data_IF_126588585410
#
_entry.id   IF_126588585410
#
_cell.length_a   1.000
_cell.length_b   1.000
_cell.length_c   1.000
_cell.angle_alpha   90.00
_cell.angle_beta   90.00
_cell.angle_gamma   90.00
#
_symmetry.space_group_name_H-M   'P 1'
#
loop_
_entity.id
_entity.type
_entity.pdbx_description
1 polymer ?
#
# COMPACT_ATOMS: atom_id res chain seq x y z
N UNK A 1 -12.56 1.05 51.99
CA UNK A 1 -11.22 1.18 50.78
C UNK A 1 -11.47 0.87 49.49
N UNK A 2 -9.96 1.17 48.75
CA UNK A 2 -9.87 1.66 47.81
C UNK A 2 -11.04 1.23 46.27
N UNK A 3 -11.62 2.03 45.63
CA UNK A 3 -12.54 1.79 43.88
C UNK A 3 -11.54 2.74 43.46
N UNK A 4 -10.86 2.09 42.79
CA UNK A 4 -9.53 2.79 41.95
C UNK A 4 -8.98 1.62 40.77
N UNK A 5 -9.83 0.73 40.12
CA UNK A 5 -9.12 0.11 39.05
C UNK A 5 -9.83 0.41 37.64
N UNK A 6 -10.86 1.07 37.80
CA UNK A 6 -11.47 1.34 36.62
C UNK A 6 -10.76 1.91 35.22
N UNK A 7 -10.05 3.35 35.84
CA UNK A 7 -9.68 4.36 34.52
C UNK A 7 -8.33 3.86 33.95
N UNK A 8 -7.76 2.68 34.44
CA UNK A 8 -6.66 2.19 33.55
C UNK A 8 -6.94 1.35 32.14
N UNK A 9 -8.03 0.45 31.98
CA UNK A 9 -8.37 -0.38 30.84
C UNK A 9 -8.64 0.52 29.99
N UNK A 10 -9.61 2.14 29.99
CA UNK A 10 -9.70 2.84 29.43
C UNK A 10 -8.37 3.47 28.15
N UNK A 11 -7.57 4.07 29.17
CA UNK A 11 -6.42 3.96 28.63
C UNK A 11 -5.49 3.71 27.44
N UNK A 12 -6.14 1.88 28.05
CA UNK A 12 -4.75 1.25 26.94
C UNK A 12 -5.89 1.01 25.42
N UNK A 13 -6.77 1.36 25.43
CA UNK A 13 -7.80 1.52 24.04
C UNK A 13 -7.50 2.64 23.33
N UNK A 14 -7.09 3.41 24.02
CA UNK A 14 -6.14 5.24 23.40
C UNK A 14 -5.37 4.99 22.45
N UNK A 15 -4.43 3.79 22.39
CA UNK A 15 -2.80 3.57 22.03
C UNK A 15 -3.19 2.99 20.68
N UNK A 16 -4.72 3.10 19.95
CA UNK A 16 -4.43 2.11 18.76
C UNK A 16 -4.56 3.17 17.88
N UNK A 17 -3.41 4.35 18.04
CA UNK A 17 -3.29 4.87 16.89
C UNK A 17 -2.71 4.43 15.71
N UNK A 18 -3.68 4.01 14.72
CA UNK A 18 -3.20 3.54 13.17
C UNK A 18 -2.18 4.59 12.99
N UNK A 19 -1.25 4.72 13.32
CA UNK A 19 -0.19 5.19 12.04
C UNK A 19 -0.33 5.34 11.01
N UNK A 20 -1.12 6.44 9.87
CA UNK A 20 -1.13 6.53 9.57
C UNK A 20 0.44 6.61 8.20
N UNK A 21 0.77 5.71 7.56
CA UNK A 21 2.17 5.74 6.72
C UNK A 21 2.12 7.15 6.03
N UNK A 22 3.56 7.66 6.05
CA UNK A 22 3.45 8.64 4.86
C UNK A 22 3.22 8.25 3.14
N UNK A 23 2.37 8.90 2.72
CA UNK A 23 2.61 8.87 1.30
C UNK A 23 3.81 9.01 0.63
N UNK A 24 4.03 8.43 -0.11
CA UNK A 24 5.69 8.10 -1.52
C UNK A 24 5.14 8.96 -1.89
N UNK A 25 6.15 10.55 -2.69
CA UNK A 25 5.52 11.48 -3.52
C UNK A 25 6.94 11.74 -4.54
N UNK A 26 6.90 11.51 -5.60
CA UNK A 26 7.99 12.57 -6.38
C UNK A 26 7.47 13.64 -7.15
N UNK A 27 6.38 14.32 -6.01
CA UNK A 27 6.21 15.95 -6.27
C UNK A 27 7.25 16.31 -4.89
N UNK A 28 7.40 17.73 -5.39
CA UNK A 28 7.82 18.63 -4.42
C UNK A 28 6.62 19.03 -2.87
N UNK A 29 7.36 19.12 -1.93
CA UNK A 29 6.39 18.71 -0.64
C UNK A 29 5.79 19.90 -0.71
N UNK A 30 5.53 21.04 -1.18
CA UNK A 30 4.90 22.20 -1.72
C UNK A 30 3.19 22.28 -2.63
N UNK A 31 3.59 21.42 -3.11
CA UNK A 31 2.93 20.89 -4.36
C UNK A 31 2.01 20.51 -4.68
N UNK A 32 2.12 20.04 -3.24
CA UNK A 32 0.47 18.69 -3.36
C UNK A 32 -0.83 19.20 -2.90
N UNK A 33 -0.91 20.28 -2.68
CA UNK A 33 -2.37 20.95 -3.04
C UNK A 33 -3.22 20.71 -3.60
N UNK A 34 -2.96 20.06 -4.48
CA UNK A 34 -4.04 19.53 -5.74
C UNK A 34 -4.10 18.28 -6.29
N UNK A 35 -4.54 17.16 -5.91
CA UNK A 35 -3.98 15.60 -6.15
C UNK A 35 -4.67 15.71 -7.52
N UNK A 36 -5.65 16.70 -7.95
CA UNK A 36 -5.65 16.32 -9.81
C UNK A 36 -5.23 16.35 -10.48
N UNK A 37 -4.29 16.72 -10.36
CA UNK A 37 -3.23 17.89 -10.96
C UNK A 37 -1.79 16.17 -11.35
N UNK A 38 -2.11 14.78 -10.34
CA UNK A 38 -1.03 13.99 -10.11
C UNK A 38 -1.68 12.52 -10.35
N UNK A 39 -1.01 11.46 -10.70
CA UNK A 39 -1.68 10.34 -10.95
C UNK A 39 -1.33 9.85 -9.03
N UNK A 40 -2.54 9.36 -8.33
CA UNK A 40 -2.67 8.85 -7.14
C UNK A 40 -2.65 7.14 -7.30
N UNK A 41 -0.90 5.99 -6.67
CA UNK A 41 -1.30 5.19 -6.55
C UNK A 41 -1.53 4.19 -5.44
N UNK A 42 -2.49 3.75 -5.42
CA UNK A 42 -3.05 3.26 -3.66
C UNK A 42 -2.92 1.97 -3.45
N UNK A 43 -2.99 1.26 -2.38
CA UNK A 43 -3.00 -0.73 -2.41
C UNK A 43 -4.33 -1.20 -1.91
N UNK A 44 -5.15 -1.58 -2.13
CA UNK A 44 -6.25 -2.37 -2.01
C UNK A 44 -6.47 -2.31 -0.21
N UNK A 45 -5.41 -2.58 0.20
CA UNK A 45 -4.85 -2.26 1.69
C UNK A 45 -5.22 -1.07 2.25
N UNK A 46 -4.80 0.07 1.64
CA UNK A 46 -4.94 1.70 1.93
C UNK A 46 -6.16 2.31 1.99
N UNK A 47 -6.50 1.75 0.32
CA UNK A 47 -7.51 2.35 -0.57
C UNK A 47 -9.16 2.37 0.78
N UNK A 48 -9.57 1.07 1.05
CA UNK A 48 -10.37 0.34 1.66
C UNK A 48 -10.24 -0.09 2.94
N UNK A 49 -8.79 0.35 3.97
CA UNK A 49 -8.82 -0.17 5.01
C UNK A 49 -9.12 -0.82 5.54
N UNK A 50 -9.64 -2.46 4.56
CA UNK A 50 -10.02 -3.36 5.53
C UNK A 50 -9.49 -3.83 6.67
N UNK A 51 -10.00 -4.61 7.50
CA UNK A 51 -9.53 -5.69 8.12
C UNK A 51 -9.11 -7.13 7.81
N UNK A 52 -8.25 -7.05 7.33
CA UNK A 52 -8.39 -8.55 6.59
C UNK A 52 -7.69 -9.83 7.23
N UNK A 53 -8.19 -11.21 6.93
CA UNK A 53 -7.71 -12.12 7.71
C UNK A 53 -7.08 -12.82 6.80
N UNK A 54 -6.24 -13.96 7.07
CA UNK A 54 -5.94 -15.08 5.96
C UNK A 54 -6.81 -16.39 5.23
N UNK A 55 -8.19 -15.78 5.56
CA UNK A 55 -9.22 -16.52 5.04
C UNK A 55 -9.77 -15.66 4.18
N UNK A 56 -9.33 -14.33 4.17
CA UNK A 56 -10.19 -13.43 3.31
C UNK A 56 -9.96 -13.25 1.56
N UNK A 57 -8.78 -14.88 1.10
CA UNK A 57 -8.38 -14.73 -0.18
C UNK A 57 -7.84 -13.71 -0.61
N UNK A 58 -7.18 -12.49 0.00
CA UNK A 58 -6.17 -11.33 -0.24
C UNK A 58 -5.38 -11.13 0.16
N UNK A 59 -3.88 -10.89 0.01
CA UNK A 59 -3.05 -10.45 0.34
C UNK A 59 -2.88 -9.10 0.40
N UNK A 60 -1.58 -8.79 1.77
CA UNK A 60 -1.62 -7.07 1.76
C UNK A 60 -0.64 -6.99 0.71
N UNK A 61 -0.41 -5.88 0.24
CA UNK A 61 0.24 -5.29 -0.64
C UNK A 61 0.89 -4.07 -0.17
N UNK A 62 2.40 -3.91 -0.35
CA UNK A 62 3.22 -2.74 -0.10
C UNK A 62 3.65 -2.24 -1.76
N UNK A 63 4.37 -1.05 -1.60
CA UNK A 63 5.01 -0.49 -2.70
C UNK A 63 5.98 -0.04 -2.18
N UNK A 64 7.10 -0.91 -2.92
CA UNK A 64 8.67 -0.66 -2.47
C UNK A 64 9.29 -0.12 -3.32
N UNK A 65 9.19 -0.60 -4.84
CA UNK A 65 9.59 1.09 -6.02
C UNK A 65 8.82 1.76 -6.41
N UNK A 66 9.65 2.69 -6.98
CA UNK A 66 8.81 3.51 -8.60
C UNK A 66 10.19 3.56 -9.43
N UNK A 67 9.85 3.31 -10.97
CA UNK A 67 10.72 3.51 -11.41
C UNK A 67 12.26 3.09 -11.51
N UNK A 68 12.42 1.94 -10.27
CA UNK A 68 13.61 1.27 -9.89
C UNK A 68 14.12 2.40 -8.75
N UNK A 69 13.47 3.23 -8.20
CA UNK A 69 13.93 4.36 -6.70
C UNK A 69 12.92 3.18 -6.10
N UNK A 70 13.82 3.06 -4.82
CA UNK A 70 13.14 2.40 -3.30
C UNK A 70 12.45 4.09 -2.60
N UNK A 71 11.10 3.39 -2.60
CA UNK A 71 10.42 4.17 -1.76
C UNK A 71 10.49 4.44 -0.05
N UNK A 72 11.00 5.41 0.02
CA UNK A 72 11.00 6.11 1.48
C UNK A 72 13.26 5.70 1.34
N UNK A 73 13.90 6.73 1.66
CA UNK A 73 15.42 6.45 2.14
C UNK A 73 15.51 6.18 3.28
N UNK A 74 15.50 4.80 3.78
CA UNK A 74 15.71 4.49 4.90
C UNK A 74 16.91 3.45 4.83
N UNK A 75 18.30 3.51 5.42
CA UNK A 75 19.36 3.14 5.37
C UNK A 75 18.46 1.75 5.84
N UNK A 76 19.22 0.49 5.60
CA UNK A 76 19.09 -1.09 5.78
C UNK A 76 18.91 -1.01 7.05
N UNK A 77 19.29 -0.49 8.23
CA UNK A 77 19.76 -0.42 9.53
C UNK A 77 18.12 0.12 10.63
N UNK A 78 16.90 -0.21 10.25
CA UNK A 78 15.84 -0.18 11.25
C UNK A 78 15.08 -1.57 11.02
N UNK A 79 14.88 -2.67 11.53
CA UNK A 79 14.01 -3.79 11.55
C UNK A 79 13.46 -3.57 12.27
N UNK A 80 12.69 -1.92 12.80
CA UNK A 80 12.21 -2.10 13.96
C UNK A 80 10.48 -1.11 13.36
N UNK A 81 10.20 -1.19 11.99
CA UNK A 81 9.20 -0.70 11.21
C UNK A 81 8.74 -1.96 10.54
N UNK A 82 7.18 -2.92 11.50
CA UNK A 82 7.02 -3.59 10.92
C UNK A 82 6.41 -2.92 9.99
N UNK A 83 6.52 -3.35 8.58
CA UNK A 83 5.37 -2.43 7.79
C UNK A 83 6.09 -0.66 6.86
N UNK A 84 7.14 -1.30 7.14
CA UNK A 84 8.23 -0.23 6.16
C UNK A 84 7.82 0.36 4.70
N UNK A 85 6.66 -0.10 4.30
CA UNK A 85 6.91 0.57 2.54
C UNK A 85 5.30 1.03 2.37
N UNK A 86 5.30 2.55 2.04
CA UNK A 86 4.08 2.95 2.09
C UNK A 86 2.88 2.14 1.16
N UNK A 87 2.13 2.23 1.26
CA UNK A 87 0.77 1.89 0.82
C UNK A 87 -0.12 2.39 -0.34
N UNK A 88 0.08 4.19 -0.84
CA UNK A 88 0.03 5.35 -1.41
C UNK A 88 0.92 5.72 -1.50
N UNK A 89 0.89 6.34 -3.27
CA UNK A 89 2.12 7.01 -4.40
C UNK A 89 1.46 8.24 -4.43
N UNK A 90 2.07 9.56 -4.84
CA UNK A 90 1.37 10.73 -5.38
C UNK A 90 2.77 10.95 -6.45
N UNK A 91 1.90 10.61 -7.89
CA UNK A 91 3.17 10.39 -8.71
C UNK A 91 2.46 11.65 -9.73
N UNK A 92 4.16 12.27 -10.65
CA UNK A 92 3.24 13.51 -11.33
C UNK A 92 2.98 12.42 -12.63
N UNK A 93 2.06 12.80 -13.78
CA UNK A 93 1.91 11.71 -14.94
C UNK A 93 2.78 11.29 -15.16
N UNK A 94 2.78 10.26 -15.98
CA UNK A 94 3.81 9.75 -16.42
C UNK A 94 3.60 8.07 -16.84
N UNK A 95 4.87 7.75 -17.28
CA UNK A 95 5.00 6.69 -17.69
C UNK A 95 5.79 5.56 -16.07
N UNK A 96 5.18 4.37 -15.39
CA UNK A 96 5.47 3.72 -14.51
C UNK A 96 5.70 2.40 -14.18
N UNK A 97 6.86 2.43 -13.45
CA UNK A 97 7.42 0.60 -12.95
C UNK A 97 7.27 0.27 -11.79
N UNK A 98 6.27 0.28 -11.10
CA UNK A 98 6.12 -0.22 -9.54
C UNK A 98 6.64 -1.74 -9.26
N UNK A 99 7.01 -1.91 -8.10
CA UNK A 99 7.27 -2.86 -7.56
C UNK A 99 6.52 -3.07 -6.15
N UNK A 100 5.70 -4.37 -6.61
CA UNK A 100 5.11 -4.67 -4.40
C UNK A 100 5.35 -5.98 -4.50
N UNK A 101 5.56 -5.52 -2.88
CA UNK A 101 5.59 -6.21 -2.05
C UNK A 101 4.75 -7.42 -1.67
N UNK A 102 4.55 -8.68 -1.46
CA UNK A 102 3.07 -9.05 -1.46
C UNK A 102 3.64 -10.70 -0.60
N UNK A 103 3.23 -11.35 0.58
CA UNK A 103 3.09 -11.97 1.47
C UNK A 103 2.53 -13.55 1.06
N UNK A 104 3.14 -14.73 1.15
CA UNK A 104 2.96 -16.14 0.79
C UNK A 104 2.76 -16.36 2.46
N UNK A 105 2.24 -18.32 2.78
CA UNK A 105 2.02 -17.99 4.17
C UNK A 105 3.79 -18.33 4.85
N UNK A 106 4.51 -19.06 3.08
CA UNK A 106 5.88 -19.25 4.22
C UNK A 106 7.21 -18.11 3.65
N UNK A 107 6.67 -17.27 2.47
CA UNK A 107 7.90 -16.39 2.67
C UNK A 107 7.32 -15.04 2.15
N UNK A 108 7.99 -13.81 1.91
CA UNK A 108 7.45 -12.38 1.11
C UNK A 108 8.07 -12.65 -0.40
N UNK A 109 7.59 -12.51 -1.18
CA UNK A 109 7.55 -12.27 -2.77
C UNK A 109 7.20 -11.08 -3.42
N UNK A 110 7.88 -10.37 -4.84
CA UNK A 110 7.93 -9.30 -5.33
C UNK A 110 7.24 -9.67 -6.62
N UNK A 111 6.06 -8.41 -6.85
CA UNK A 111 5.70 -8.39 -8.69
C UNK A 111 6.23 -6.96 -9.19
N UNK A 112 6.42 -7.16 -10.21
CA UNK A 112 6.95 -5.61 -10.91
C UNK A 112 5.45 -5.55 -11.77
N UNK A 113 4.85 -4.33 -12.06
CA UNK A 113 3.76 -3.81 -12.96
C UNK A 113 3.78 -2.67 -13.43
N UNK A 114 3.76 -2.39 -14.92
CA UNK A 114 3.86 -1.22 -15.44
C UNK A 114 2.64 -0.68 -15.88
N UNK A 115 2.57 0.98 -15.89
CA UNK A 115 1.39 1.62 -16.01
C UNK A 115 1.34 2.78 -16.63
N UNK A 116 0.99 3.33 -17.25
CA UNK A 116 0.59 4.96 -18.17
C UNK A 116 -0.01 5.90 -16.63
N UNK A 117 0.37 6.29 -16.04
CA UNK A 117 -0.50 7.28 -15.03
C UNK A 117 -0.77 8.82 -15.79
N UNK A 118 -2.04 9.24 -15.50
CA UNK A 118 -2.90 10.27 -16.18
C UNK A 118 -3.08 11.65 -14.64
N UNK A 119 -3.17 12.70 -14.99
CA UNK A 119 -3.68 13.72 -14.19
C UNK A 119 -5.16 13.36 -13.69
N UNK A 120 -5.44 13.57 -12.02
CA UNK A 120 -6.65 12.90 -11.76
C UNK A 120 -7.03 11.50 -11.37
N UNK A 121 -6.24 10.46 -12.28
CA UNK A 121 -6.20 9.02 -11.87
C UNK A 121 -5.69 8.45 -10.99
N UNK A 122 -6.84 7.49 -10.17
CA UNK A 122 -6.41 6.53 -9.61
C UNK A 122 -6.24 5.49 -9.83
N UNK A 123 -5.16 4.46 -9.26
CA UNK A 123 -4.52 3.85 -9.53
C UNK A 123 -4.84 2.50 -8.28
N UNK A 124 -5.66 1.51 -8.24
CA UNK A 124 -5.51 0.83 -7.26
C UNK A 124 -4.67 -0.38 -7.44
N UNK A 125 -3.52 -1.25 -6.26
CA UNK A 125 -3.43 -2.39 -6.81
C UNK A 125 -3.83 -2.85 -5.68
N UNK A 126 -4.55 -4.27 -6.56
CA UNK A 126 -5.32 -4.96 -5.58
C UNK A 126 -4.33 -6.57 -5.92
N UNK A 127 -5.08 -7.50 -4.97
CA UNK A 127 -4.58 -8.98 -4.92
C UNK A 127 -5.70 -10.02 -5.02
N UNK A 128 -5.53 -11.21 -5.45
CA UNK A 128 -6.26 -12.20 -5.17
C UNK A 128 -5.83 -13.83 -4.82
N UNK A 129 -5.84 -14.62 -3.94
CA UNK A 129 -5.24 -15.88 -3.63
C UNK A 129 -6.05 -16.98 -4.90
N UNK A 130 -5.47 -17.53 -5.49
CA UNK A 130 -5.88 -18.38 -6.51
C UNK A 130 -5.28 -19.66 -6.26
N UNK A 131 -5.11 -19.89 -5.41
CA UNK A 131 -4.11 -21.03 -4.49
C UNK A 131 -3.37 -21.12 -3.42
N UNK A 132 -3.18 -21.81 -2.89
CA UNK A 132 -1.90 -22.08 -1.38
C UNK A 132 -0.81 -20.60 -1.30
N UNK A 133 -0.29 -20.93 -2.76
CA UNK A 133 1.08 -20.17 -3.08
C UNK A 133 0.75 -19.46 -4.03
N UNK A 134 -0.80 -19.29 -5.02
CA UNK A 134 -0.48 -18.19 -6.03
C UNK A 134 -1.50 -17.06 -5.76
N UNK A 135 -0.53 -16.23 -6.30
CA UNK A 135 -1.35 -14.85 -6.13
C UNK A 135 -1.80 -13.87 -7.59
N UNK A 136 -2.80 -13.63 -8.04
CA UNK A 136 -2.85 -12.60 -8.74
C UNK A 136 -3.16 -11.07 -8.19
N UNK A 137 -2.09 -9.86 -8.96
CA UNK A 137 -2.36 -9.41 -8.43
C UNK A 137 -2.39 -7.89 -9.98
N UNK A 138 -3.16 -7.14 -9.75
CA UNK A 138 -3.21 -6.39 -10.76
C UNK A 138 -3.15 -4.93 -10.32
N UNK A 139 -3.23 -3.60 -11.11
CA UNK A 139 -3.62 -2.71 -11.19
C UNK A 139 -4.83 -2.22 -11.87
N UNK A 140 -5.62 -1.48 -11.37
CA UNK A 140 -6.66 -1.10 -11.59
C UNK A 140 -7.07 0.70 -11.40
N UNK A 141 -7.88 1.15 -12.66
CA UNK A 141 -8.59 2.06 -12.40
C UNK A 141 -9.19 2.68 -11.65
N UNK A 142 -9.75 3.03 -10.63
CA UNK A 142 -10.55 3.33 -9.98
C UNK A 142 -11.59 3.65 -10.35
N UNK A 143 -12.25 5.06 -10.80
CA UNK A 143 -13.28 5.50 -11.40
C UNK A 143 -13.48 4.45 -12.66
N UNK A 144 -13.51 4.12 -13.33
CA UNK A 144 -13.78 2.79 -14.34
C UNK A 144 -13.59 1.31 -14.49
N UNK A 145 -13.05 0.67 -12.94
CA UNK A 145 -12.87 -0.41 -12.88
C UNK A 145 -11.69 -1.28 -13.93
N UNK A 146 -10.68 -0.26 -15.34
CA UNK A 146 -10.11 -1.41 -16.02
C UNK A 146 -8.85 -1.73 -15.54
N UNK A 147 -8.59 -2.48 -16.36
CA UNK A 147 -7.49 -3.32 -15.63
C UNK A 147 -6.30 -2.46 -16.41
N UNK A 148 -5.28 -1.57 -15.76
CA UNK A 148 -4.88 -1.02 -16.60
C UNK A 148 -2.92 -1.64 -16.31
N UNK A 149 -3.05 -2.88 -15.27
CA UNK A 149 -1.33 -3.47 -15.43
C UNK A 149 -1.90 -5.12 -15.06
N UNK A 150 -1.38 -6.47 -15.30
CA UNK A 150 -1.18 -7.65 -14.36
C UNK A 150 -0.25 -8.23 -13.93
N UNK A 151 -0.09 -9.33 -13.46
CA UNK A 151 1.13 -9.77 -12.94
C UNK A 151 0.60 -11.12 -12.65
N UNK A 152 0.57 -12.34 -12.81
CA UNK A 152 0.77 -13.61 -12.66
C UNK A 152 1.34 -14.67 -12.44
N UNK A 153 1.35 -14.43 -10.90
CA UNK A 153 2.64 -15.66 -10.47
C UNK A 153 1.82 -17.25 -10.29
N UNK A 154 2.58 -18.21 -10.74
CA UNK A 154 2.36 -19.36 -10.92
C UNK A 154 3.55 -20.20 -9.35
#
# INVERSE_FOLDING_TARGET
>A
MRKLTLPFLLLLLGLHGCAEMPAYSNVESGDINDESLYTVVETDTYAGRPQRSLLDGQADLNIIRINDKKVGDIPFSTYYYRNDSPQRAVLTPGAYKIQLEYHLPRHFMFTELAFEGKPGQKIIARSQYIGLNRLKIWLEDAATGEVVSKGVRY
#
